data_IF_932905922336
#
_entry.id   IF_932905922336
#
_cell.length_a   1.000
_cell.length_b   1.000
_cell.length_c   1.000
_cell.angle_alpha   90.00
_cell.angle_beta   90.00
_cell.angle_gamma   90.00
#
_symmetry.space_group_name_H-M   'P 1'
#
loop_
_entity.id
_entity.type
_entity.pdbx_description
1 polymer ?
#
# COMPACT_ATOMS: atom_id res chain seq x y z
N UNK A 1 1.76 -3.99 42.83
CA UNK A 1 3.54 -4.18 43.02
C UNK A 1 3.79 -4.80 42.43
N UNK A 2 3.97 -4.28 40.83
CA UNK A 2 4.52 -4.93 39.99
C UNK A 2 5.39 -4.25 38.96
N UNK A 3 5.53 -3.27 39.18
CA UNK A 3 6.11 -1.89 38.81
C UNK A 3 8.00 -2.15 38.44
N UNK A 4 8.21 -2.78 39.78
CA UNK A 4 9.88 -2.93 39.45
C UNK A 4 10.87 -3.80 39.02
N UNK A 5 9.79 -4.95 38.07
CA UNK A 5 11.09 -5.89 37.33
C UNK A 5 11.37 -5.24 36.06
N UNK A 6 10.13 -4.34 35.48
CA UNK A 6 10.65 -3.04 34.33
C UNK A 6 11.43 -3.01 34.04
N UNK A 7 12.27 -2.15 35.39
CA UNK A 7 13.20 -1.02 35.08
C UNK A 7 14.84 -1.19 35.42
N UNK A 8 15.03 -2.50 35.28
CA UNK A 8 16.07 -3.25 35.41
C UNK A 8 16.89 -3.86 33.96
N UNK A 9 16.24 -3.99 33.16
CA UNK A 9 16.13 -4.91 31.58
C UNK A 9 16.28 -3.54 30.63
N UNK A 10 15.64 -2.30 31.16
CA UNK A 10 16.05 -0.70 30.55
C UNK A 10 17.24 -0.52 30.22
N UNK A 11 18.54 -0.82 31.05
CA UNK A 11 20.06 -0.39 30.97
C UNK A 11 20.73 -0.59 29.71
N UNK A 12 19.88 -1.76 28.80
CA UNK A 12 20.72 -2.34 27.62
C UNK A 12 19.81 -2.03 26.37
N UNK A 13 20.10 -1.23 25.51
CA UNK A 13 19.20 -0.23 24.26
C UNK A 13 19.01 -1.64 23.89
N UNK A 14 17.81 -2.35 23.86
CA UNK A 14 17.18 -3.51 22.78
C UNK A 14 16.19 -3.17 21.96
N UNK A 15 16.55 -3.65 20.82
CA UNK A 15 15.82 -3.59 19.74
C UNK A 15 14.16 -2.83 19.49
N UNK A 16 13.64 -3.61 20.54
CA UNK A 16 12.22 -3.10 21.05
C UNK A 16 12.46 -1.92 21.81
N UNK A 17 13.24 -1.69 22.71
CA UNK A 17 13.14 0.07 23.65
C UNK A 17 13.41 0.75 22.49
N UNK A 18 14.02 0.81 21.37
CA UNK A 18 14.42 1.74 20.44
C UNK A 18 13.49 2.04 19.65
N UNK A 19 12.56 1.04 19.48
CA UNK A 19 11.31 0.93 18.54
C UNK A 19 10.07 1.86 19.73
N UNK A 20 10.19 1.80 20.56
CA UNK A 20 9.10 2.25 21.74
C UNK A 20 8.37 1.16 22.04
N UNK A 21 8.65 -0.29 21.78
CA UNK A 21 7.51 -1.80 21.97
C UNK A 21 7.85 -2.53 22.89
N UNK A 22 6.87 -3.46 23.08
CA UNK A 22 7.02 -4.46 24.06
C UNK A 22 7.55 -5.64 23.25
N UNK A 23 8.37 -6.62 24.03
CA UNK A 23 9.06 -7.89 23.06
C UNK A 23 7.77 -8.58 23.05
N UNK A 24 6.98 -8.45 23.10
CA UNK A 24 5.37 -8.44 23.26
C UNK A 24 4.73 -8.18 21.77
N UNK A 25 5.14 -7.36 21.14
CA UNK A 25 4.43 -6.50 19.69
C UNK A 25 4.30 -7.32 18.75
N UNK A 26 3.15 -7.34 17.84
CA UNK A 26 3.04 -7.65 16.72
C UNK A 26 4.00 -7.05 15.47
N UNK A 27 4.08 -8.16 14.53
CA UNK A 27 5.39 -7.66 13.26
C UNK A 27 4.01 -6.13 13.21
N UNK A 28 2.68 -6.33 13.25
CA UNK A 28 2.55 -5.18 12.48
C UNK A 28 2.75 -3.65 13.43
N UNK A 29 2.67 -3.68 14.49
CA UNK A 29 3.36 -2.94 15.36
C UNK A 29 4.57 -2.26 15.29
N UNK A 30 5.62 -2.88 15.20
CA UNK A 30 6.92 -2.74 14.87
C UNK A 30 7.29 -2.34 13.59
N UNK A 31 6.02 -2.64 12.51
CA UNK A 31 5.95 -1.98 11.37
C UNK A 31 5.70 -0.69 11.44
N UNK A 32 4.88 0.31 12.34
CA UNK A 32 3.89 1.38 12.43
C UNK A 32 4.84 2.22 13.62
N UNK A 33 5.88 1.51 14.47
CA UNK A 33 6.32 2.56 15.07
C UNK A 33 7.78 2.88 14.83
N UNK A 34 8.51 1.58 13.21
CA UNK A 34 9.30 2.40 12.63
C UNK A 34 8.94 3.45 11.45
N UNK A 35 7.66 3.40 11.47
CA UNK A 35 7.13 4.20 9.87
C UNK A 35 7.11 5.64 10.83
N UNK A 36 6.78 5.47 12.01
CA UNK A 36 6.37 7.12 12.97
C UNK A 36 8.21 7.33 12.97
N UNK A 37 8.40 7.17 13.91
CA UNK A 37 10.08 6.85 13.90
C UNK A 37 10.78 7.45 12.72
N UNK A 38 10.71 7.03 11.76
CA UNK A 38 11.67 6.96 10.21
C UNK A 38 10.80 8.47 9.64
N UNK A 39 10.27 9.38 10.05
CA UNK A 39 9.32 10.57 10.04
C UNK A 39 10.13 11.27 11.00
N UNK A 40 10.14 11.09 12.23
CA UNK A 40 10.75 11.68 13.32
C UNK A 40 11.71 12.30 13.43
N UNK A 41 12.88 10.79 12.85
CA UNK A 41 14.53 11.36 12.81
C UNK A 41 15.25 11.01 11.34
N UNK A 42 14.32 11.60 10.90
CA UNK A 42 14.85 11.48 8.93
C UNK A 42 15.87 12.94 9.03
N UNK A 43 17.24 12.96 8.80
CA UNK A 43 18.48 13.75 8.87
C UNK A 43 17.61 15.15 7.57
N UNK A 44 16.48 14.78 7.17
CA UNK A 44 16.10 16.02 6.34
C UNK A 44 15.28 16.81 6.90
N UNK A 45 14.32 15.84 7.53
CA UNK A 45 12.90 16.56 8.68
C UNK A 45 12.83 17.20 9.48
N UNK A 46 14.01 16.79 10.14
CA UNK A 46 14.06 17.41 11.58
C UNK A 46 15.35 18.18 11.78
N UNK A 47 14.63 19.14 12.98
CA UNK A 47 15.47 20.57 13.82
C UNK A 47 16.76 19.96 14.46
N UNK A 48 16.90 17.83 14.37
CA UNK A 48 17.78 17.97 15.38
C UNK A 48 19.26 17.93 14.56
N UNK A 49 20.39 18.08 15.44
CA UNK A 49 21.95 18.55 14.43
C UNK A 49 21.84 16.62 13.87
N UNK A 50 22.03 16.72 12.75
CA UNK A 50 21.95 15.97 11.48
C UNK A 50 23.04 14.85 11.91
N UNK A 51 24.16 15.13 12.73
CA UNK A 51 25.23 13.67 12.99
C UNK A 51 24.31 12.77 14.28
N UNK A 52 23.45 13.66 15.21
CA UNK A 52 22.28 12.96 16.19
C UNK A 52 21.36 12.07 15.59
N UNK A 53 20.63 12.74 14.34
CA UNK A 53 19.48 12.52 13.59
C UNK A 53 19.99 11.05 12.67
N UNK A 54 20.91 11.65 12.07
CA UNK A 54 21.47 10.10 11.16
C UNK A 54 22.33 8.41 12.18
N UNK A 55 22.91 9.14 13.46
CA UNK A 55 22.55 7.86 14.41
C UNK A 55 21.75 7.26 15.46
N UNK A 56 20.66 8.07 15.33
CA UNK A 56 19.26 7.27 15.75
C UNK A 56 18.77 6.54 14.60
N UNK A 57 18.68 7.26 13.25
CA UNK A 57 17.97 6.87 12.17
C UNK A 57 18.66 5.18 11.89
N UNK A 58 20.00 5.59 12.22
CA UNK A 58 20.51 4.17 11.86
C UNK A 58 20.50 3.04 12.41
N UNK A 59 20.23 3.41 13.71
CA UNK A 59 19.80 2.13 15.22
C UNK A 59 18.47 1.72 14.84
N UNK A 60 17.78 2.62 14.26
CA UNK A 60 15.80 2.07 14.13
C UNK A 60 16.02 1.69 12.87
N UNK A 61 16.93 1.91 11.83
CA UNK A 61 16.95 0.53 10.65
C UNK A 61 17.52 -0.63 11.04
N UNK A 62 18.69 -0.55 11.88
CA UNK A 62 19.00 -1.60 12.59
C UNK A 62 18.38 -2.55 13.45
N UNK A 63 17.82 -2.08 14.14
CA UNK A 63 16.49 -2.26 14.89
C UNK A 63 14.84 -3.66 14.03
N UNK A 64 14.68 -2.45 13.28
CA UNK A 64 13.32 -2.97 11.80
C UNK A 64 13.94 -3.91 11.28
N UNK A 65 15.06 -4.06 10.91
CA UNK A 65 15.76 -4.97 10.48
C UNK A 65 16.13 -6.24 10.88
N UNK A 66 16.07 -6.42 11.96
CA UNK A 66 16.16 -7.86 13.19
C UNK A 66 14.64 -7.83 12.88
N UNK A 67 13.76 -6.97 13.47
CA UNK A 67 12.35 -7.66 14.40
C UNK A 67 11.36 -7.60 13.17
N UNK A 68 11.49 -7.32 11.83
CA UNK A 68 10.71 -7.53 10.78
C UNK A 68 10.62 -8.56 10.04
N UNK A 69 11.91 -9.36 10.31
CA UNK A 69 11.99 -10.87 9.72
C UNK A 69 11.94 -11.67 10.79
N UNK A 70 10.64 -12.41 10.85
CA UNK A 70 10.67 -13.93 12.16
C UNK A 70 11.43 -14.40 12.48
N UNK A 71 12.28 -14.78 11.42
CA UNK A 71 13.82 -15.84 11.91
C UNK A 71 14.46 -15.58 12.46
N UNK A 72 14.97 -13.80 12.26
CA UNK A 72 16.06 -13.06 12.61
C UNK A 72 15.70 -12.37 14.63
N UNK A 73 14.33 -12.35 14.63
CA UNK A 73 13.30 -11.93 15.84
C UNK A 73 13.76 -13.03 16.51
N UNK A 74 13.14 -14.22 15.88
CA UNK A 74 13.36 -15.32 17.23
C UNK A 74 14.61 -15.83 17.48
N UNK A 75 15.79 -15.85 16.51
CA UNK A 75 17.51 -15.73 17.15
C UNK A 75 18.00 -14.77 17.69
N UNK A 76 17.35 -13.27 18.09
CA UNK A 76 17.23 -12.27 18.54
C UNK A 76 17.15 -12.26 20.10
N UNK A 77 15.32 -12.67 20.18
CA UNK A 77 14.88 -12.58 21.47
C UNK A 77 16.04 -14.24 21.99
N UNK A 78 16.09 -15.02 21.29
CA UNK A 78 17.22 -16.24 22.34
C UNK A 78 17.81 -15.33 22.63
N UNK A 79 18.75 -14.42 21.72
CA UNK A 79 20.17 -13.93 22.41
C UNK A 79 20.11 -13.15 23.49
N UNK A 80 19.34 -12.37 23.36
CA UNK A 80 18.92 -11.65 24.48
C UNK A 80 18.19 -12.00 25.68
N UNK A 81 17.94 -13.85 25.84
CA UNK A 81 17.11 -13.90 26.82
C UNK A 81 15.93 -13.79 27.11
N UNK A 82 14.85 -13.57 26.17
CA UNK A 82 13.55 -13.20 26.06
C UNK A 82 13.35 -14.60 25.80
N UNK A 83 13.10 -15.63 26.96
CA UNK A 83 12.47 -17.00 26.70
C UNK A 83 11.15 -16.29 26.56
N UNK A 84 10.35 -16.71 25.30
CA UNK A 84 9.05 -16.65 25.13
C UNK A 84 8.50 -17.85 26.26
N UNK A 85 8.93 -18.40 27.05
CA UNK A 85 8.60 -19.50 27.62
C UNK A 85 7.92 -19.15 28.85
N UNK A 86 7.10 -18.38 28.98
CA UNK A 86 6.48 -17.98 29.67
C UNK A 86 4.98 -17.70 29.24
N UNK A 87 4.85 -17.78 27.91
CA UNK A 87 3.64 -17.94 27.07
C UNK A 87 3.31 -19.39 27.69
N UNK A 88 2.58 -19.93 28.50
CA UNK A 88 1.95 -21.12 28.54
C UNK A 88 1.24 -21.74 27.29
N UNK A 89 2.20 -22.55 26.40
CA UNK A 89 1.58 -23.64 25.29
C UNK A 89 0.60 -24.69 26.02
N UNK A 90 -0.87 -24.21 25.59
CA UNK A 90 -1.34 -25.55 26.22
C UNK A 90 -0.67 -26.90 26.05
N UNK A 91 -1.04 -27.69 26.32
CA UNK A 91 -0.57 -29.07 26.47
C UNK A 91 -0.92 -29.55 24.89
N UNK A 92 -0.11 -30.43 23.94
CA UNK A 92 -0.03 -30.95 22.84
C UNK A 92 -1.85 -31.39 22.71
N UNK A 93 -2.23 -32.15 23.17
CA UNK A 93 -3.26 -33.07 23.70
C UNK A 93 -4.87 -32.29 23.79
N UNK A 94 -4.65 -31.32 23.86
CA UNK A 94 -6.26 -30.46 23.60
C UNK A 94 -6.48 -29.88 22.00
N UNK A 95 -4.96 -30.24 20.85
CA UNK A 95 -5.03 -29.64 19.37
C UNK A 95 -6.12 -30.47 18.75
N UNK A 96 -6.60 -31.97 19.79
CA UNK A 96 -6.89 -33.09 18.87
C UNK A 96 -8.62 -32.62 18.96
N UNK A 97 -9.25 -32.12 19.98
CA UNK A 97 -10.68 -31.68 20.02
C UNK A 97 -10.65 -30.01 19.91
N UNK A 98 -10.29 -28.95 18.95
CA UNK A 98 -10.95 -28.16 18.52
C UNK A 98 -10.40 -27.76 17.40
N UNK A 99 -10.47 -29.29 16.43
CA UNK A 99 -10.89 -29.68 15.19
C UNK A 99 -12.46 -29.49 14.19
N UNK A 100 -13.39 -29.32 15.66
CA UNK A 100 -14.45 -29.79 15.07
C UNK A 100 -15.39 -28.46 15.86
N UNK A 101 -15.85 -27.27 14.85
CA UNK A 101 -16.82 -26.23 14.83
C UNK A 101 -16.48 -24.98 15.60
N UNK A 102 -15.68 -23.77 14.96
CA UNK A 102 -16.61 -22.92 14.49
C UNK A 102 -16.50 -21.95 13.32
N UNK A 103 -18.02 -22.23 12.66
CA UNK A 103 -18.07 -21.36 11.44
C UNK A 103 -18.54 -19.70 12.16
N UNK A 104 -17.75 -18.94 12.79
CA UNK A 104 -18.09 -18.05 13.50
C UNK A 104 -17.00 -16.61 12.72
N UNK A 105 -17.32 -15.85 11.59
CA UNK A 105 -17.24 -14.57 11.55
C UNK A 105 -15.94 -13.58 11.77
N UNK A 106 -14.95 -14.12 11.47
CA UNK A 106 -13.85 -12.75 11.34
C UNK A 106 -13.85 -12.25 10.09
N UNK A 107 -14.78 -11.41 9.47
CA UNK A 107 -15.08 -10.58 8.72
C UNK A 107 -15.11 -9.47 9.66
N UNK A 108 -14.05 -8.46 9.86
CA UNK A 108 -13.69 -7.07 10.10
C UNK A 108 -12.51 -6.92 10.21
N UNK A 109 -11.32 -6.77 9.71
CA UNK A 109 -10.19 -5.87 9.81
C UNK A 109 -10.04 -5.66 8.26
N UNK A 110 -10.55 -4.78 7.79
CA UNK A 110 -10.81 -3.77 6.68
C UNK A 110 -9.85 -2.51 6.95
N UNK A 111 -8.69 -2.56 7.44
CA UNK A 111 -7.83 -1.61 7.43
C UNK A 111 -7.15 -1.61 5.96
N UNK A 112 -7.56 -0.94 4.94
CA UNK A 112 -7.00 -0.74 3.48
C UNK A 112 -5.51 -0.14 3.98
N UNK A 113 -5.29 0.64 4.58
CA UNK A 113 -3.99 1.14 4.32
C UNK A 113 -2.95 0.74 5.11
N UNK A 114 -2.87 -0.63 5.61
CA UNK A 114 -1.17 -0.75 6.46
C UNK A 114 -0.68 -2.54 5.35
N UNK A 115 -1.44 -2.07 4.05
CA UNK A 115 -0.39 -3.02 2.82
C UNK A 115 0.27 -2.06 2.29
N UNK A 116 1.44 -1.58 2.14
CA UNK A 116 1.91 -1.42 1.12
C UNK A 116 1.77 -2.54 -0.41
N UNK A 117 1.73 -1.45 -0.94
CA UNK A 117 1.30 -2.12 -2.61
C UNK A 117 3.10 -3.06 -2.80
N UNK A 118 2.45 -4.52 -3.13
CA UNK A 118 3.85 -5.02 -3.62
C UNK A 118 4.24 -4.71 -4.18
N UNK A 119 5.76 -5.09 -4.45
CA UNK A 119 6.47 -4.37 -5.81
C UNK A 119 6.09 -4.81 -6.93
N UNK A 120 5.70 -5.79 -7.15
CA UNK A 120 4.66 -6.17 -8.34
C UNK A 120 3.39 -5.39 -8.53
N UNK A 121 2.53 -4.85 -7.42
CA UNK A 121 1.34 -4.58 -7.89
C UNK A 121 2.06 -2.49 -8.11
N UNK A 122 2.55 -2.34 -7.39
CA UNK A 122 2.85 -0.44 -8.01
C UNK A 122 4.07 -0.72 -9.64
N UNK A 123 4.04 -2.03 -9.74
CA UNK A 123 4.63 -2.24 -11.38
C UNK A 123 3.96 -2.57 -12.11
N UNK A 124 2.31 -3.22 -12.10
CA UNK A 124 1.45 -3.36 -12.82
C UNK A 124 0.37 -1.52 -12.92
N UNK A 125 0.35 -1.00 -11.75
CA UNK A 125 -0.25 0.18 -11.69
C UNK A 125 0.59 1.32 -12.54
N UNK A 126 1.68 1.03 -12.97
CA UNK A 126 2.53 1.54 -13.38
C UNK A 126 2.77 1.88 -15.08
N UNK A 127 2.48 0.63 -15.38
CA UNK A 127 2.72 -0.59 -16.75
C UNK A 127 1.11 0.22 -17.01
N UNK A 128 0.12 -0.14 -16.36
CA UNK A 128 -1.10 0.17 -16.57
C UNK A 128 -1.73 2.04 -16.91
N UNK A 129 -0.90 2.30 -15.93
CA UNK A 129 -0.76 3.28 -16.30
C UNK A 129 -0.55 4.54 -17.69
N UNK A 130 0.94 3.94 -17.73
CA UNK A 130 1.71 4.40 -18.88
C UNK A 130 0.71 3.84 -20.28
N UNK A 131 0.06 3.18 -20.36
CA UNK A 131 -0.85 2.08 -21.07
C UNK A 131 -1.74 3.14 -21.33
N UNK A 132 -2.39 3.82 -20.38
CA UNK A 132 -3.51 4.53 -20.56
C UNK A 132 -3.66 5.55 -21.18
N UNK A 133 -2.65 6.63 -20.84
CA UNK A 133 -1.77 7.53 -21.26
C UNK A 133 -1.78 7.49 -23.10
N UNK A 134 -1.09 6.19 -22.97
CA UNK A 134 -0.54 5.85 -24.67
C UNK A 134 -2.27 5.89 -25.26
N UNK A 135 -3.22 4.78 -24.94
CA UNK A 135 -4.30 5.00 -24.82
C UNK A 135 -5.23 6.41 -25.43
N UNK A 136 -4.60 7.31 -24.60
CA UNK A 136 -5.53 8.89 -24.50
C UNK A 136 -4.68 9.55 -25.55
N UNK A 137 -3.39 9.65 -25.84
CA UNK A 137 -2.63 10.54 -26.53
C UNK A 137 -2.99 9.77 -29.07
N UNK A 138 -3.09 8.50 -28.63
CA UNK A 138 -3.51 7.73 -29.62
C UNK A 138 -4.83 8.57 -30.38
N UNK A 139 -5.84 8.26 -28.88
CA UNK A 139 -7.01 9.04 -29.27
C UNK A 139 -6.84 10.00 -29.84
N UNK A 140 -6.74 11.43 -29.22
CA UNK A 140 -6.45 12.29 -29.34
C UNK A 140 -6.01 12.43 -31.11
N UNK A 141 -5.06 12.21 -31.53
CA UNK A 141 -3.94 11.88 -32.60
C UNK A 141 -4.73 11.25 -33.57
N UNK A 142 -5.78 10.43 -33.44
CA UNK A 142 -6.81 10.26 -34.79
C UNK A 142 -7.81 11.17 -34.45
N UNK A 143 -8.27 11.95 -33.33
CA UNK A 143 -9.43 13.05 -33.71
C UNK A 143 -8.68 14.13 -34.39
N UNK A 144 -7.49 14.97 -34.08
CA UNK A 144 -6.96 15.69 -35.01
C UNK A 144 -6.88 15.40 -36.48
N UNK A 145 -6.43 14.18 -36.52
CA UNK A 145 -6.05 13.78 -37.96
C UNK A 145 -7.51 13.66 -38.93
N UNK A 146 -8.48 13.39 -38.15
CA UNK A 146 -9.99 12.80 -38.88
C UNK A 146 -11.11 14.01 -38.55
N UNK A 147 -10.68 15.34 -37.93
CA UNK A 147 -11.57 16.69 -37.44
C UNK A 147 -11.69 17.25 -38.18
N UNK A 148 -11.27 17.20 -39.08
CA UNK A 148 -11.23 17.92 -40.71
C UNK A 148 -12.61 17.75 -41.63
N UNK A 149 -12.87 16.56 -40.81
CA UNK A 149 -14.23 16.04 -42.56
C UNK A 149 -15.92 16.03 -41.85
N UNK A 150 -15.95 17.00 -40.87
CA UNK A 150 -17.62 17.66 -40.86
C UNK A 150 -17.94 18.64 -41.51
N UNK A 151 -17.44 18.91 -42.17
CA UNK A 151 -18.36 20.13 -43.24
C UNK A 151 -18.85 19.17 -44.63
N UNK A 152 -20.32 18.81 -44.30
CA UNK A 152 -20.47 18.17 -45.63
C UNK A 152 -21.24 19.56 -46.18
N UNK A 153 -21.25 19.42 -47.66
CA UNK A 153 -21.56 20.63 -48.17
C UNK A 153 -23.10 21.10 -48.41
N UNK A 154 -23.76 22.26 -48.41
CA UNK A 154 -24.87 22.15 -48.40
C UNK A 154 -25.87 21.72 -49.62
N UNK A 155 -26.77 21.17 -49.70
CA UNK A 155 -26.99 20.84 -51.14
C UNK A 155 -27.75 22.39 -51.73
N UNK A 156 -27.32 22.54 -52.57
CA UNK A 156 -27.83 23.69 -53.77
C UNK A 156 -29.49 23.30 -53.82
N UNK A 157 -30.26 24.89 -53.50
CA UNK A 157 -31.64 24.45 -53.54
C UNK A 157 -32.12 23.85 -55.02
N UNK A 158 -32.95 22.85 -54.88
CA UNK A 158 -33.34 22.82 -56.51
C UNK A 158 -34.54 23.24 -57.03
N UNK A 159 -34.36 24.50 -57.29
CA UNK A 159 -35.47 24.88 -58.58
C UNK A 159 -35.49 24.16 -59.70
N UNK A 160 -35.49 23.14 -59.71
CA UNK A 160 -36.26 22.62 -60.76
C UNK A 160 -36.91 21.26 -60.79
N UNK A 161 -38.51 21.84 -60.39
CA UNK A 161 -39.41 20.91 -60.18
C UNK A 161 -40.95 21.97 -60.46
N UNK A 162 -41.22 22.21 -61.70
CA UNK A 162 -42.01 22.45 -62.23
C UNK A 162 -42.04 22.37 -63.83
N UNK A 163 -41.82 20.07 -63.76
CA UNK A 163 -41.85 19.62 -65.00
C UNK A 163 -43.15 19.69 -65.54
N UNK A 164 -43.67 20.11 -66.94
CA UNK A 164 -44.23 18.83 -67.33
C UNK A 164 -45.69 18.28 -67.35
N UNK A 165 -46.51 19.76 -67.21
CA UNK A 165 -47.59 19.72 -66.97
C UNK A 165 -48.49 20.56 -67.75
N UNK A 166 -47.98 20.92 -69.25
CA UNK A 166 -48.58 21.69 -70.16
C UNK A 166 -48.50 21.41 -71.75
N UNK A 167 -47.28 20.02 -71.62
CA UNK A 167 -47.60 19.20 -72.97
C UNK A 167 -48.81 18.68 -72.92
N UNK A 168 -50.24 18.24 -73.82
CA UNK A 168 -51.56 17.60 -73.58
C UNK A 168 -52.81 18.27 -72.88
N UNK A 169 -53.26 19.49 -73.50
CA UNK A 169 -54.52 20.03 -73.20
C UNK A 169 -54.81 20.55 -74.79
N UNK A 170 -55.39 20.67 -75.57
CA UNK A 170 -56.04 21.23 -76.74
C UNK A 170 -55.56 22.24 -77.22
N UNK A 171 -55.43 22.48 -78.64
CA UNK A 171 -56.40 22.25 -79.34
C UNK A 171 -56.21 23.08 -80.16
#
# INVERSE_FOLDING_TARGET
MSDRVSDRMTDQATHYTLLGLHPSASPIEIRRAYRHLSKLYHPDTTDLPSAIATVKFQQLNEAYATLSNPERRTNYDMHIGYSRLYVIQPPPDFQRAASRQDGRRSSAYLDPTDRPLSSGEVFVLFILGLTFIGCILLAIAIATIRGDTLQTPVPPAQLSIVSYQLSVKSG
#
